data_IF_557539281540
#
_entry.id   IF_557539281540
#
_cell.length_a   1.000
_cell.length_b   1.000
_cell.length_c   1.000
_cell.angle_alpha   90.00
_cell.angle_beta   90.00
_cell.angle_gamma   90.00
#
_symmetry.space_group_name_H-M   'P 1'
#
loop_
_entity.id
_entity.type
_entity.pdbx_description
1 polymer ?
#
# COMPACT_ATOMS: atom_id res chain seq x y z
N UNK A 1 10.44 -19.17 -4.13
CA UNK A 1 11.01 -17.76 -4.20
C UNK A 1 9.62 -16.92 -4.79
N UNK A 2 9.24 -16.17 -4.54
CA UNK A 2 8.11 -15.13 -5.26
C UNK A 2 8.51 -14.32 -5.85
N UNK A 3 8.69 -14.99 -7.74
CA UNK A 3 9.10 -14.24 -8.55
C UNK A 3 7.80 -13.81 -9.35
N UNK A 4 8.01 -12.39 -9.35
CA UNK A 4 6.54 -11.89 -10.72
C UNK A 4 6.87 -12.24 -12.26
N UNK A 5 6.06 -13.05 -12.46
CA UNK A 5 6.02 -13.51 -13.71
C UNK A 5 4.85 -12.88 -15.05
N UNK A 6 3.91 -12.12 -14.11
CA UNK A 6 2.57 -11.89 -14.60
C UNK A 6 2.51 -10.73 -14.00
N UNK A 7 1.94 -9.67 -14.58
CA UNK A 7 0.80 -8.54 -14.16
C UNK A 7 -0.81 -8.63 -14.41
N UNK A 8 -1.72 -8.94 -13.49
CA UNK A 8 -2.68 -8.70 -13.74
C UNK A 8 -3.37 -7.12 -13.67
N UNK A 9 -4.07 -6.82 -14.69
CA UNK A 9 -4.68 -5.08 -14.27
C UNK A 9 -5.71 -5.23 -14.30
N UNK A 10 -6.87 -4.00 -13.54
CA UNK A 10 -8.09 -4.43 -13.31
C UNK A 10 -8.19 -2.95 -13.25
N UNK A 11 -9.25 -2.94 -14.48
CA UNK A 11 -9.75 -1.66 -14.93
C UNK A 11 -11.15 -1.58 -13.63
N UNK A 12 -10.74 -0.32 -12.79
CA UNK A 12 -12.01 -0.35 -11.74
C UNK A 12 -12.97 1.08 -12.25
N UNK A 13 -13.85 1.21 -12.01
CA UNK A 13 -15.09 2.57 -11.95
C UNK A 13 -15.36 2.76 -10.58
N UNK A 14 -15.24 3.94 -9.87
CA UNK A 14 -15.61 4.13 -8.74
C UNK A 14 -17.00 5.01 -8.96
N UNK A 15 -17.82 5.28 -8.52
CA UNK A 15 -19.19 5.78 -8.84
C UNK A 15 -19.69 5.86 -7.37
N UNK A 16 -19.45 7.62 -7.23
CA UNK A 16 -19.57 8.47 -6.43
C UNK A 16 -20.39 9.81 -6.22
N UNK A 17 -21.51 10.08 -5.39
CA UNK A 17 -22.36 10.96 -5.77
C UNK A 17 -21.50 12.44 -4.67
N UNK A 18 -20.48 12.12 -4.44
CA UNK A 18 -19.53 13.13 -3.62
C UNK A 18 -18.97 14.09 -4.49
N UNK A 19 -19.01 15.40 -3.97
CA UNK A 19 -18.15 16.76 -4.54
C UNK A 19 -17.39 17.72 -3.61
N UNK A 20 -16.29 16.79 -4.45
CA UNK A 20 -14.93 16.95 -3.64
C UNK A 20 -15.19 17.45 -2.37
N UNK A 21 -15.28 16.47 -0.94
CA UNK A 21 -15.25 16.22 0.25
C UNK A 21 -13.60 16.11 0.39
N UNK A 22 -13.56 16.53 1.62
CA UNK A 22 -12.07 16.27 2.65
C UNK A 22 -12.48 14.84 2.71
N UNK A 23 -10.98 14.50 2.54
CA UNK A 23 -10.71 12.85 3.16
C UNK A 23 -10.38 13.34 4.91
N UNK A 24 -10.85 12.19 5.60
CA UNK A 24 -10.58 12.41 6.60
C UNK A 24 -9.22 11.20 7.16
N UNK A 25 -8.17 11.70 6.26
CA UNK A 25 -7.32 11.56 6.76
C UNK A 25 -5.89 11.78 8.00
N UNK A 26 -5.51 10.49 8.96
CA UNK A 26 -4.97 10.34 10.04
C UNK A 26 -3.60 10.05 9.68
N UNK A 27 -2.66 10.73 10.28
CA UNK A 27 -1.45 10.00 9.88
C UNK A 27 -0.77 9.20 11.33
N UNK A 28 -0.40 8.10 10.90
CA UNK A 28 0.19 7.36 12.16
C UNK A 28 1.74 7.57 12.19
N UNK A 29 2.30 7.66 13.56
CA UNK A 29 4.06 7.63 13.57
C UNK A 29 4.67 8.58 12.51
N UNK A 30 4.45 9.90 12.85
CA UNK A 30 4.50 10.96 12.32
C UNK A 30 6.12 11.75 12.87
N UNK A 31 6.91 12.18 11.89
CA UNK A 31 8.15 12.76 12.40
C UNK A 31 8.52 13.68 10.94
N UNK A 32 9.51 14.74 11.51
CA UNK A 32 9.66 16.28 10.67
C UNK A 32 10.08 14.86 9.10
N UNK A 33 9.87 16.04 7.84
CA UNK A 33 9.82 15.57 6.55
C UNK A 33 11.17 15.81 5.95
N UNK A 34 11.91 14.69 5.65
CA UNK A 34 13.26 14.20 4.97
C UNK A 34 13.43 15.33 3.87
N UNK A 35 12.38 15.30 3.07
CA UNK A 35 11.96 16.40 1.97
C UNK A 35 10.47 16.56 1.86
N UNK A 36 10.58 18.25 1.65
CA UNK A 36 9.49 18.69 2.45
C UNK A 36 8.74 19.34 0.79
N UNK A 37 9.50 18.76 -0.13
CA UNK A 37 8.81 19.02 -1.50
C UNK A 37 8.73 17.90 -2.33
N UNK A 38 8.70 16.76 -1.62
CA UNK A 38 8.36 15.12 -1.99
C UNK A 38 7.17 15.09 -2.12
N UNK A 39 6.13 14.70 -3.43
CA UNK A 39 5.11 14.01 -3.44
C UNK A 39 5.00 12.79 -3.53
N UNK A 40 5.87 11.62 -3.20
CA UNK A 40 5.91 10.11 -3.50
C UNK A 40 5.03 9.85 -2.28
N UNK A 41 4.95 10.44 -1.26
CA UNK A 41 4.25 10.00 0.05
C UNK A 41 2.86 9.84 0.01
N UNK A 42 2.31 10.89 -1.53
CA UNK A 42 1.48 10.91 -1.41
C UNK A 42 0.46 9.96 -3.09
N UNK A 43 1.37 9.19 -3.13
CA UNK A 43 1.40 7.92 -4.16
C UNK A 43 0.12 7.65 -4.03
N UNK A 44 -0.98 7.23 -3.40
CA UNK A 44 -2.29 6.85 -3.39
C UNK A 44 -3.04 7.40 -3.81
N UNK A 45 -3.03 9.13 -3.06
CA UNK A 45 -3.73 10.24 -3.69
C UNK A 45 -4.71 10.33 -5.05
N UNK A 46 -4.09 9.41 -6.21
CA UNK A 46 -5.23 9.51 -7.33
C UNK A 46 -6.64 8.81 -6.47
N UNK A 47 -6.47 7.77 -6.11
CA UNK A 47 -7.28 7.22 -5.94
C UNK A 47 -8.77 8.00 -5.00
N UNK A 48 -8.01 8.32 -4.04
CA UNK A 48 -9.02 9.22 -2.96
C UNK A 48 -9.43 10.38 -4.10
N UNK A 49 -8.74 10.94 -5.02
CA UNK A 49 -8.84 11.93 -6.59
C UNK A 49 -10.27 11.47 -6.84
N UNK A 50 -9.96 10.02 -7.47
CA UNK A 50 -11.13 9.66 -8.36
C UNK A 50 -12.32 9.17 -7.93
N UNK A 51 -12.73 8.77 -6.07
CA UNK A 51 -13.57 9.20 -5.76
C UNK A 51 -13.86 10.24 -5.51
N UNK A 52 -13.67 11.25 -5.97
CA UNK A 52 -14.06 12.66 -5.68
C UNK A 52 -14.04 12.90 -3.95
N UNK A 53 -12.85 12.83 -2.91
CA UNK A 53 -11.98 12.64 -1.90
C UNK A 53 -10.98 13.62 -2.01
N UNK A 54 -10.91 14.76 -1.10
CA UNK A 54 -9.39 15.82 -1.29
C UNK A 54 -8.66 14.93 -0.60
N UNK A 55 -7.36 14.49 -0.60
CA UNK A 55 -6.55 14.13 0.19
C UNK A 55 -5.75 15.77 1.06
N UNK A 56 -5.81 15.46 2.23
CA UNK A 56 -4.90 17.12 2.53
C UNK A 56 -3.45 15.88 3.61
N UNK A 57 -2.53 16.27 2.42
CA UNK A 57 -1.25 15.62 3.50
C UNK A 57 -0.20 16.58 3.75
N UNK A 58 0.15 16.89 4.95
CA UNK A 58 1.50 17.88 4.93
C UNK A 58 2.61 17.31 4.15
N UNK A 59 3.06 18.85 3.91
CA UNK A 59 4.23 18.46 3.03
C UNK A 59 5.57 18.64 4.49
N UNK A 60 5.51 19.08 4.97
CA UNK A 60 6.19 19.21 6.46
C UNK A 60 6.78 18.00 7.27
N UNK A 61 6.02 16.96 7.49
CA UNK A 61 5.69 15.80 8.03
C UNK A 61 5.76 14.76 7.12
N UNK A 62 6.54 13.27 7.22
CA UNK A 62 6.94 12.24 6.80
C UNK A 62 6.24 11.14 7.74
N UNK A 63 5.33 10.11 7.80
CA UNK A 63 4.85 9.24 8.23
C UNK A 63 4.75 7.65 8.54
N UNK A 64 4.26 6.42 9.21
CA UNK A 64 4.18 5.66 8.75
C UNK A 64 3.53 5.16 7.77
N UNK A 65 2.30 5.19 8.44
CA UNK A 65 0.66 5.02 7.37
C UNK A 65 0.07 6.46 7.11
N UNK A 66 -0.17 6.19 6.32
CA UNK A 66 -1.54 6.97 5.75
C UNK A 66 -2.50 6.11 5.82
N UNK A 67 -3.67 6.89 7.33
CA UNK A 67 -5.19 6.46 7.14
C UNK A 67 -6.47 6.75 6.98
N UNK A 68 -7.36 6.20 6.16
CA UNK A 68 -8.65 6.99 5.85
C UNK A 68 -10.12 6.53 6.44
N UNK A 69 -10.12 7.44 7.04
CA UNK A 69 -11.73 7.06 8.15
C UNK A 69 -12.68 7.72 7.16
N UNK A 70 -13.12 8.63 6.57
CA UNK A 70 -14.35 8.80 5.61
C UNK A 70 -13.34 9.64 4.48
N UNK A 71 -14.88 10.18 3.88
CA UNK A 71 -16.10 9.86 3.84
C UNK A 71 -16.04 8.60 2.72
N UNK A 72 -17.13 7.08 3.66
CA UNK A 72 -16.93 6.02 2.99
C UNK A 72 -17.91 6.02 1.33
N UNK A 73 -17.02 5.54 0.35
CA UNK A 73 -18.28 4.89 -0.70
C UNK A 73 -18.65 3.60 -0.86
N UNK A 74 -19.02 3.23 -1.39
CA UNK A 74 -19.35 1.54 -1.95
C UNK A 74 -18.46 0.73 -2.28
N UNK A 75 -17.65 1.75 -3.38
CA UNK A 75 -16.58 1.19 -4.04
C UNK A 75 -15.42 0.73 -3.57
N UNK A 76 -15.32 1.30 -1.90
CA UNK A 76 -14.36 0.76 -1.55
C UNK A 76 -14.20 -0.14 -0.85
N UNK A 77 -15.18 -0.90 -0.42
CA UNK A 77 -15.43 -2.34 0.60
C UNK A 77 -15.76 -3.42 -1.25
N UNK A 78 -16.49 -3.29 -1.94
CA UNK A 78 -16.29 -3.88 -3.31
C UNK A 78 -14.89 -3.64 -3.98
N UNK A 79 -14.16 -2.91 -3.65
CA UNK A 79 -12.44 -3.14 -4.27
C UNK A 79 -12.01 -4.05 -3.47
N UNK A 80 -11.86 -3.93 -2.21
CA UNK A 80 -11.56 -4.91 -1.60
C UNK A 80 -11.74 -6.17 -1.73
N UNK A 81 -13.04 -6.50 -1.94
CA UNK A 81 -13.36 -8.33 -2.30
C UNK A 81 -12.89 -8.37 -3.46
N UNK A 82 -12.85 -7.37 -4.25
CA UNK A 82 -11.87 -7.90 -6.30
C UNK A 82 -10.41 -8.33 -5.76
N UNK A 83 -10.49 -7.42 -5.23
CA UNK A 83 -8.50 -7.28 -4.96
C UNK A 83 -8.23 -8.58 -4.45
N UNK A 84 -9.14 -9.37 -3.42
CA UNK A 84 -8.74 -10.31 -2.52
C UNK A 84 -9.02 -11.79 -3.57
N UNK A 85 -10.07 -11.35 -4.30
CA UNK A 85 -10.64 -12.64 -5.40
C UNK A 85 -9.49 -12.40 -6.46
N UNK A 86 -9.05 -11.65 -6.90
CA UNK A 86 -8.10 -11.70 -8.27
C UNK A 86 -6.59 -11.46 -7.62
N UNK A 87 -6.47 -11.89 -6.47
CA UNK A 87 -5.02 -11.54 -5.80
C UNK A 87 -3.91 -13.32 -6.28
N UNK A 88 -3.21 -13.45 -6.42
CA UNK A 88 -2.70 -14.87 -7.32
C UNK A 88 -2.07 -15.45 -6.21
N UNK A 89 -2.27 -14.87 -4.95
CA UNK A 89 -1.70 -15.53 -3.72
C UNK A 89 -2.24 -14.65 -2.13
N UNK A 90 -3.44 -15.65 -1.48
CA UNK A 90 -3.69 -15.01 -0.51
C UNK A 90 -3.17 -15.76 1.03
N UNK A 91 -2.90 -14.95 1.63
CA UNK A 91 -2.25 -15.00 3.32
C UNK A 91 -3.40 -14.94 4.14
N UNK A 92 -4.19 -15.96 4.64
CA UNK A 92 -5.02 -15.55 5.54
C UNK A 92 -4.87 -15.89 6.97
N UNK A 93 -5.54 -14.73 7.83
CA UNK A 93 -4.61 -15.15 9.05
C UNK A 93 -5.83 -15.29 9.77
N UNK A 94 -7.20 -15.26 9.08
CA UNK A 94 -8.77 -15.47 9.61
C UNK A 94 -9.34 -16.01 7.99
N UNK A 95 -10.59 -16.75 8.04
CA UNK A 95 -11.35 -17.13 6.98
C UNK A 95 -11.25 -15.56 5.99
N UNK A 96 -11.15 -15.39 4.61
CA UNK A 96 -10.88 -14.62 3.67
C UNK A 96 -12.11 -14.01 2.77
N UNK A 97 -13.19 -15.20 2.83
CA UNK A 97 -14.44 -15.24 2.48
C UNK A 97 -15.65 -13.98 2.83
N UNK A 98 -15.82 -12.67 2.13
CA UNK A 98 -16.64 -11.65 2.98
C UNK A 98 -18.16 -12.83 3.09
N UNK A 99 -18.53 -13.22 2.46
CA UNK A 99 -19.67 -13.82 2.76
C UNK A 99 -19.51 -14.61 4.40
N UNK A 100 -18.39 -14.80 5.11
CA UNK A 100 -18.57 -15.63 6.38
C UNK A 100 -18.06 -14.66 7.33
N UNK A 101 -19.31 -14.65 8.27
CA UNK A 101 -19.39 -13.32 8.96
C UNK A 101 -18.52 -13.83 10.59
N UNK A 102 -17.13 -13.74 10.55
CA UNK A 102 -16.47 -13.69 11.47
C UNK A 102 -16.72 -13.03 12.96
N UNK A 103 -17.88 -12.14 12.86
CA UNK A 103 -17.94 -11.25 14.06
C UNK A 103 -17.37 -10.07 13.68
N UNK A 104 -15.96 -9.48 13.09
CA UNK A 104 -15.59 -7.95 12.80
C UNK A 104 -14.91 -8.17 11.25
N UNK A 105 -14.90 -7.15 11.03
CA UNK A 105 -14.09 -6.48 9.43
C UNK A 105 -12.83 -7.58 9.14
N UNK A 106 -12.16 -7.67 8.29
CA UNK A 106 -10.87 -7.99 7.68
C UNK A 106 -10.35 -6.61 7.07
N UNK A 107 -9.19 -6.33 6.87
CA UNK A 107 -8.24 -5.54 5.86
C UNK A 107 -7.05 -6.82 5.45
N UNK A 108 -7.78 -6.00 3.90
CA UNK A 108 -6.15 -6.73 2.88
C UNK A 108 -5.51 -6.32 2.94
N UNK A 109 -4.33 -6.23 2.89
CA UNK A 109 -2.72 -6.11 2.82
C UNK A 109 -2.06 -6.04 1.70
N UNK A 110 -1.50 -5.24 0.59
CA UNK A 110 -1.40 -5.61 -0.61
C UNK A 110 -0.57 -4.96 -1.32
N UNK A 111 0.60 -5.53 -1.85
CA UNK A 111 1.27 -4.38 -3.17
C UNK A 111 0.21 -4.10 -4.45
N UNK A 112 0.81 -3.08 -4.80
CA UNK A 112 -1.00 -2.55 -6.10
C UNK A 112 0.12 -1.44 -6.77
N UNK A 113 0.02 -1.69 -7.68
CA UNK A 113 0.54 -0.27 -9.18
C UNK A 113 -1.01 0.41 -9.55
N UNK A 114 -1.26 1.62 -9.40
CA UNK A 114 -2.18 2.41 -10.16
C UNK A 114 -2.03 3.20 -11.19
N UNK A 115 -2.87 2.71 -12.39
CA UNK A 115 -2.52 3.40 -13.40
C UNK A 115 -4.12 4.44 -14.05
N UNK A 116 -3.41 5.58 -14.86
CA UNK A 116 -4.44 6.37 -15.19
C UNK A 116 -5.61 5.77 -16.17
N UNK A 117 -6.65 6.11 -16.31
CA UNK A 117 -7.61 4.85 -17.31
C UNK A 117 -7.09 5.24 -18.66
N UNK A 118 -6.72 6.59 -19.23
CA UNK A 118 -6.61 6.76 -20.25
C UNK A 118 -5.16 7.74 -20.64
N UNK A 119 -4.59 7.46 -21.62
CA UNK A 119 -3.25 8.26 -22.15
C UNK A 119 -1.98 8.52 -21.21
N UNK A 120 -1.76 8.05 -19.96
CA UNK A 120 -1.22 8.42 -18.43
C UNK A 120 -1.93 9.69 -18.03
N UNK A 121 -2.77 10.21 -18.88
CA UNK A 121 -3.47 11.15 -17.89
C UNK A 121 -4.46 11.23 -16.80
N UNK A 122 -4.23 11.92 -15.85
CA UNK A 122 -4.81 11.38 -14.49
C UNK A 122 -5.76 12.28 -14.92
N UNK A 123 -5.98 13.41 -15.26
CA UNK A 123 -7.11 14.09 -15.30
C UNK A 123 -7.99 13.80 -15.76
N UNK A 124 -8.09 12.84 -16.42
CA UNK A 124 -8.72 11.69 -17.49
C UNK A 124 -9.92 10.70 -16.56
N UNK A 125 -9.03 10.15 -15.51
CA UNK A 125 -9.62 9.25 -14.16
C UNK A 125 -10.66 9.73 -13.51
N UNK A 126 -11.00 11.31 -13.45
CA UNK A 126 -12.58 11.57 -12.89
C UNK A 126 -13.06 12.14 -14.28
N UNK A 127 -14.41 11.43 -13.33
CA UNK A 127 -15.59 12.21 -14.29
C UNK A 127 -16.64 12.68 -13.56
N UNK A 128 -17.52 13.40 -13.91
CA UNK A 128 -19.20 13.87 -12.92
C UNK A 128 -19.78 12.57 -12.57
N UNK A 129 -19.45 12.12 -11.24
CA UNK A 129 -20.19 11.05 -10.47
C UNK A 129 -19.55 10.03 -10.63
N UNK A 130 -18.30 9.90 -11.42
CA UNK A 130 -17.13 8.56 -11.67
C UNK A 130 -16.02 8.56 -11.48
N UNK A 131 -15.20 7.64 -11.09
CA UNK A 131 -13.39 7.55 -11.80
C UNK A 131 -13.48 6.02 -12.32
N UNK A 132 -12.23 6.55 -13.03
CA UNK A 132 -11.55 5.15 -13.57
C UNK A 132 -10.34 5.33 -13.72
N UNK A 133 -9.64 4.04 -12.65
CA UNK A 133 -7.97 3.99 -12.73
C UNK A 133 -7.87 2.46 -13.00
N UNK A 134 -6.87 2.49 -13.16
CA UNK A 134 -6.70 0.63 -13.37
C UNK A 134 -5.68 0.08 -12.23
N UNK A 135 -5.94 -1.16 -11.64
CA UNK A 135 -5.23 -1.61 -10.75
C UNK A 135 -4.46 -2.75 -11.62
N UNK A 136 -3.04 -2.47 -10.93
CA UNK A 136 -1.70 -3.39 -10.98
C UNK A 136 -1.53 -4.76 -10.02
N UNK A 137 -2.18 -5.69 -10.29
CA UNK A 137 -1.90 -6.87 -9.06
C UNK A 137 -0.95 -7.59 -9.69
N UNK A 138 0.48 -8.22 -8.68
CA UNK A 138 1.96 -8.51 -9.40
C UNK A 138 1.64 -10.28 -8.55
N UNK A 139 1.83 -11.14 -9.37
CA UNK A 139 1.73 -12.53 -9.26
C UNK A 139 2.58 -13.14 -8.06
N UNK A 140 3.91 -12.30 -7.97
CA UNK A 140 4.94 -12.76 -7.18
C UNK A 140 4.67 -12.12 -6.03
N UNK A 141 3.62 -10.89 -5.97
CA UNK A 141 3.40 -10.40 -4.48
C UNK A 141 1.76 -10.92 -3.72
N UNK A 142 2.39 -11.71 -2.53
CA UNK A 142 0.99 -12.01 -1.64
C UNK A 142 0.33 -11.14 -0.98
N UNK A 143 -1.27 -11.27 -1.37
CA UNK A 143 -1.85 -10.48 -0.38
C UNK A 143 -2.33 -11.28 1.08
N UNK A 144 -2.13 -10.49 2.19
CA UNK A 144 -2.36 -10.44 3.50
C UNK A 144 -3.76 -10.35 4.00
N UNK A 145 -4.36 -11.26 3.96
CA UNK A 145 -5.89 -11.17 5.04
C UNK A 145 -5.97 -10.84 6.17
N UNK A 146 -6.17 -9.94 7.25
CA UNK A 146 -5.92 -9.90 8.58
C UNK A 146 -7.61 -9.05 9.45
N UNK A 147 -8.02 -9.99 10.29
CA UNK A 147 -9.14 -9.54 10.70
C UNK A 147 -9.06 -8.59 11.53
N UNK A 148 -9.79 -7.68 11.73
CA UNK A 148 -9.44 -5.91 12.79
C UNK A 148 -10.82 -5.20 12.99
N UNK A 149 -10.38 -4.81 14.20
CA UNK A 149 -11.22 -3.90 14.94
C UNK A 149 -11.91 -2.49 14.44
N UNK A 150 -12.95 -2.62 15.27
CA UNK A 150 -13.82 -1.16 14.51
C UNK A 150 -13.09 0.19 14.51
N UNK A 151 -11.69 0.30 15.35
CA UNK A 151 -10.71 1.26 14.77
C UNK A 151 -9.99 1.14 13.59
N UNK A 152 -10.01 0.07 12.68
CA UNK A 152 -9.06 0.38 11.45
C UNK A 152 -9.75 0.93 10.21
N UNK A 153 -8.84 1.43 9.53
CA UNK A 153 -9.29 2.44 8.39
C UNK A 153 -9.82 2.14 7.26
N UNK A 154 -11.03 2.93 6.48
CA UNK A 154 -12.02 2.14 5.37
C UNK A 154 -10.33 2.39 4.66
N UNK A 155 -9.43 2.66 4.34
CA UNK A 155 -7.73 2.40 3.64
C UNK A 155 -7.11 3.35 3.95
N UNK A 156 -5.89 2.25 3.56
CA UNK A 156 -4.84 2.86 4.49
C UNK A 156 -3.79 2.65 2.75
N UNK A 157 -2.48 2.85 3.30
CA UNK A 157 -1.43 3.22 2.88
C UNK A 157 0.21 3.18 3.19
N UNK A 158 1.31 2.81 3.22
CA UNK A 158 2.62 3.17 3.33
C UNK A 158 2.97 3.88 2.35
N UNK A 159 3.83 5.20 3.03
CA UNK A 159 4.35 6.02 2.09
C UNK A 159 5.22 5.98 1.07
N UNK A 160 5.93 4.75 0.84
CA UNK A 160 6.96 3.82 0.20
C UNK A 160 6.06 3.39 -1.06
N UNK A 161 7.18 4.15 -2.38
CA UNK A 161 6.70 3.59 -3.77
C UNK A 161 7.78 2.51 -4.13
N UNK A 162 7.11 1.84 -4.93
CA UNK A 162 8.39 0.93 -5.58
C UNK A 162 9.64 1.42 -6.03
N UNK A 163 9.52 2.75 -6.47
CA UNK A 163 11.02 3.35 -7.10
C UNK A 163 12.01 3.82 -5.88
N UNK A 164 11.41 3.91 -4.86
CA UNK A 164 12.29 3.90 -3.63
C UNK A 164 12.64 2.85 -3.35
N UNK A 165 11.91 1.42 -3.13
CA UNK A 165 12.28 0.18 -2.95
C UNK A 165 13.45 0.00 -3.71
N UNK A 166 13.39 0.25 -5.06
CA UNK A 166 14.49 -0.41 -5.61
C UNK A 166 15.80 0.61 -5.55
N UNK A 167 15.81 2.29 -5.46
CA UNK A 167 16.50 2.40 -5.06
C UNK A 167 17.40 2.51 -4.07
N UNK A 168 17.16 1.67 -3.22
CA UNK A 168 17.66 1.16 -1.95
C UNK A 168 18.22 -0.29 -2.48
N UNK A 169 18.04 -1.28 -3.17
CA UNK A 169 18.53 -2.43 -3.62
C UNK A 169 19.31 -2.44 -4.60
N UNK A 170 19.43 -1.22 -5.45
CA UNK A 170 20.94 -0.78 -6.24
C UNK A 170 22.38 -0.76 -5.68
N UNK A 171 22.27 -0.42 -4.17
CA UNK A 171 23.81 -1.41 -3.17
C UNK A 171 24.67 -1.79 -3.39
N UNK A 172 24.00 -3.06 -3.97
CA UNK A 172 24.89 -4.49 -4.20
C UNK A 172 24.75 -4.55 -5.69
N UNK A 173 24.71 -4.00 -6.60
CA UNK A 173 24.91 -3.76 -8.09
C UNK A 173 24.82 -2.53 -8.85
N UNK A 174 26.62 -2.04 -8.88
CA UNK A 174 27.00 -1.32 -9.82
C UNK A 174 26.83 0.33 -9.59
N UNK A 175 27.61 0.42 -8.68
CA UNK A 175 28.41 1.96 -9.11
C UNK A 175 28.23 2.76 -10.57
N UNK A 176 27.76 3.64 -10.69
CA UNK A 176 27.95 4.63 -11.46
C UNK A 176 27.03 5.29 -12.37
N UNK A 177 26.15 6.18 -11.38
CA UNK A 177 26.41 7.72 -11.99
C UNK A 177 25.31 8.80 -11.01
N UNK A 178 26.88 9.63 -10.08
CA UNK A 178 26.38 10.97 -10.14
C UNK A 178 25.02 11.48 -9.25
N UNK A 179 25.12 11.45 -7.97
CA UNK A 179 24.77 12.45 -7.19
C UNK A 179 25.61 12.53 -5.66
N UNK A 180 26.97 14.12 -6.05
CA UNK A 180 27.43 13.83 -4.90
C UNK A 180 26.63 14.60 -3.47
N UNK A 181 27.03 13.35 -2.14
CA UNK A 181 26.46 14.25 -0.85
C UNK A 181 27.63 13.34 -0.54
N UNK A 182 28.19 14.32 0.73
CA UNK A 182 29.02 14.27 1.21
C UNK A 182 28.97 13.13 2.64
N UNK A 183 29.62 12.42 3.02
CA UNK A 183 29.29 11.75 4.24
C UNK A 183 29.62 12.11 5.58
N UNK A 184 28.87 12.36 6.49
CA UNK A 184 29.70 12.38 7.66
C UNK A 184 29.52 11.72 8.65
N UNK A 185 30.30 11.13 9.28
CA UNK A 185 30.25 10.38 10.63
C UNK A 185 29.84 10.65 11.90
N UNK A 186 29.29 9.85 12.02
CA UNK A 186 28.50 9.90 13.83
C UNK A 186 27.20 10.30 14.08
N UNK A 187 26.50 9.24 15.24
CA UNK A 187 25.35 9.55 15.91
C UNK A 187 23.73 9.16 14.81
N UNK A 188 23.57 7.91 15.13
CA UNK A 188 22.03 7.48 15.41
C UNK A 188 21.18 7.97 14.39
N UNK A 189 21.41 7.67 13.05
CA UNK A 189 20.51 8.62 11.82
C UNK A 189 19.23 7.71 11.89
N UNK A 190 18.18 8.79 12.54
CA UNK A 190 16.95 9.00 12.59
C UNK A 190 16.82 9.82 11.36
N UNK A 191 16.57 9.84 9.99
CA UNK A 191 15.78 10.45 8.98
C UNK A 191 16.38 10.43 7.81
N UNK A 192 17.59 10.15 7.50
CA UNK A 192 18.09 10.19 5.68
C UNK A 192 17.38 9.40 5.00
N UNK A 193 16.27 10.14 4.25
CA UNK A 193 15.63 9.79 3.24
C UNK A 193 15.43 8.45 2.68
N UNK A 194 16.47 7.77 2.89
CA UNK A 194 16.70 6.39 2.15
C UNK A 194 15.67 5.47 2.69
N UNK A 195 14.93 4.63 1.64
CA UNK A 195 13.94 3.94 1.86
C UNK A 195 15.00 2.34 2.78
N UNK A 196 14.35 1.78 3.78
CA UNK A 196 15.17 0.48 4.63
C UNK A 196 13.90 -0.87 4.72
N UNK A 197 14.12 -1.68 4.02
CA UNK A 197 13.09 -2.78 4.11
C UNK A 197 12.33 -2.74 5.93
N UNK A 198 13.54 -3.24 6.86
CA UNK A 198 13.10 -3.69 7.99
C UNK A 198 12.61 -2.44 8.60
N UNK A 199 12.86 -1.29 8.04
CA UNK A 199 12.32 -0.04 9.10
C UNK A 199 10.64 -0.24 8.35
N UNK A 200 10.32 -0.15 7.07
CA UNK A 200 8.76 -0.55 6.32
C UNK A 200 7.94 -1.79 7.38
N UNK A 201 9.01 -2.61 6.86
CA UNK A 201 8.78 -4.12 7.92
C UNK A 201 8.16 -3.24 9.45
N UNK A 202 8.80 -2.99 10.46
CA UNK A 202 8.76 -2.56 11.74
C UNK A 202 7.40 -1.67 11.54
N UNK A 203 7.50 -0.38 10.94
CA UNK A 203 6.47 0.53 10.96
C UNK A 203 5.02 0.04 9.98
N UNK A 204 4.86 -1.37 9.28
CA UNK A 204 3.96 -1.91 9.33
C UNK A 204 3.05 -2.83 10.06
N UNK A 205 4.20 -4.20 10.78
CA UNK A 205 4.05 -4.78 11.81
C UNK A 205 3.46 -3.78 13.41
N UNK A 206 3.88 -2.76 13.78
CA UNK A 206 3.61 -2.05 14.67
C UNK A 206 2.27 -1.31 14.65
N UNK A 207 1.75 -0.90 13.24
CA UNK A 207 0.94 0.04 12.55
C UNK A 207 -0.38 -1.03 13.33
N UNK A 208 -0.12 -2.70 12.19
CA UNK A 208 -1.31 -3.62 11.94
C UNK A 208 -1.70 -4.11 13.88
N UNK A 209 -0.68 -4.41 14.25
CA UNK A 209 -0.64 -5.13 16.10
C UNK A 209 -1.89 -3.92 16.54
N UNK A 210 -1.80 -3.07 15.85
CA UNK A 210 -2.97 -2.08 17.28
C UNK A 210 -4.33 -1.62 16.39
N UNK A 211 -4.49 -2.72 15.18
CA UNK A 211 -6.01 -2.86 14.90
C UNK A 211 -5.99 -4.05 14.80
N UNK A 212 -5.44 -4.87 14.70
CA UNK A 212 -5.67 -6.70 14.40
C UNK A 212 -6.87 -6.60 15.69
N UNK A 213 -7.92 -7.90 15.59
CA UNK A 213 -8.46 -8.78 16.65
C UNK A 213 -8.16 -9.30 16.57
N UNK A 214 -6.79 -10.11 17.37
CA UNK A 214 -6.15 -11.46 18.18
C UNK A 214 -7.52 -12.94 18.47
N UNK A 215 -8.84 -11.84 18.75
CA UNK A 215 -9.50 -13.18 18.94
C UNK A 215 -10.22 -13.39 18.04
N UNK A 216 -10.31 -13.19 16.65
CA UNK A 216 -10.67 -13.36 15.53
C UNK A 216 -10.01 -14.46 14.52
N UNK A 217 -8.66 -14.41 14.92
CA UNK A 217 -7.76 -15.00 14.02
C UNK A 217 -7.80 -16.56 14.45
N UNK A 218 -7.53 -17.62 13.09
CA UNK A 218 -7.59 -18.57 13.33
C UNK A 218 -6.93 -19.31 14.38
N UNK A 219 -7.86 -20.69 15.15
CA UNK A 219 -6.80 -20.67 16.16
C UNK A 219 -5.78 -21.16 16.40
N UNK A 220 -5.20 -22.12 15.19
CA UNK A 220 -3.59 -22.18 15.21
C UNK A 220 -2.64 -20.87 15.08
N UNK A 221 -3.59 -19.51 14.75
CA UNK A 221 -2.25 -18.68 14.49
C UNK A 221 -2.17 -17.80 15.84
N UNK A 222 -3.17 -17.86 16.31
CA UNK A 222 -3.24 -16.91 17.83
C UNK A 222 -2.24 -17.29 18.60
N UNK A 223 -1.38 -18.14 18.65
CA UNK A 223 -0.88 -18.51 19.53
C UNK A 223 0.82 -18.34 19.37
N UNK A 224 0.67 -18.21 17.96
CA UNK A 224 1.78 -17.23 17.07
C UNK A 224 1.96 -16.19 16.30
N UNK A 225 1.22 -15.94 16.83
CA UNK A 225 0.30 -14.20 16.03
C UNK A 225 1.39 -13.48 15.29
N UNK A 226 2.42 -12.87 16.64
CA UNK A 226 3.53 -12.15 16.28
C UNK A 226 4.14 -12.64 15.34
N UNK A 227 4.42 -13.39 15.34
CA UNK A 227 5.96 -14.27 14.89
C UNK A 227 5.10 -14.63 13.04
N UNK A 228 3.98 -15.12 12.65
CA UNK A 228 2.77 -15.18 11.84
C UNK A 228 2.89 -13.92 10.94
N UNK A 229 2.09 -12.75 11.95
CA UNK A 229 1.81 -11.55 11.28
C UNK A 229 3.52 -11.05 10.51
N UNK A 230 4.50 -10.84 11.54
CA UNK A 230 5.93 -10.54 10.85
C UNK A 230 6.26 -11.45 9.65
N UNK A 231 6.42 -12.72 9.67
CA UNK A 231 6.58 -13.53 8.85
C UNK A 231 5.49 -13.14 7.27
N UNK A 232 4.40 -13.18 7.30
CA UNK A 232 3.57 -12.32 6.44
C UNK A 232 3.37 -11.33 5.69
N UNK A 233 4.22 -9.96 6.60
CA UNK A 233 4.54 -8.79 6.01
C UNK A 233 5.77 -8.55 5.29
N UNK A 234 6.57 -9.87 5.67
CA UNK A 234 8.19 -9.68 5.39
C UNK A 234 7.75 -10.20 3.87
N UNK A 235 6.90 -11.11 3.87
CA UNK A 235 6.46 -11.90 2.30
C UNK A 235 5.78 -10.71 1.70
N UNK A 236 4.90 -9.82 1.92
CA UNK A 236 4.93 -8.88 1.30
C UNK A 236 5.54 -7.80 0.64
N UNK A 237 6.33 -7.33 1.69
CA UNK A 237 7.35 -6.59 0.92
C UNK A 237 8.41 -7.57 0.19
N UNK A 238 8.92 -8.35 0.54
CA UNK A 238 9.54 -9.45 -0.23
C UNK A 238 9.01 -9.66 -1.25
N UNK A 239 8.10 -9.98 -1.62
CA UNK A 239 7.66 -9.90 -3.05
C UNK A 239 7.79 -8.67 -4.14
N UNK A 240 7.04 -7.45 -3.32
CA UNK A 240 7.19 -6.47 -3.81
C UNK A 240 9.38 -5.85 -4.12
N UNK A 241 9.71 -6.04 -2.87
CA UNK A 241 11.25 -6.45 -3.67
C UNK A 241 11.92 -7.40 -5.07
N UNK A 242 11.47 -8.16 -4.64
CA UNK A 242 11.56 -9.19 -5.60
C UNK A 242 11.05 -8.76 -7.67
N UNK A 243 10.31 -8.23 -7.35
CA UNK A 243 9.17 -7.45 -8.66
C UNK A 243 10.33 -7.04 -9.22
N UNK A 244 11.81 -6.20 -9.09
CA UNK A 244 12.79 -5.56 -9.66
C UNK A 244 13.35 -6.66 -10.72
N UNK A 245 13.26 -8.04 -10.72
CA UNK A 245 13.83 -9.04 -11.20
C UNK A 245 12.79 -9.64 -12.66
N UNK A 246 11.83 -8.80 -12.66
CA UNK A 246 10.68 -8.58 -13.60
C UNK A 246 11.26 -8.10 -14.61
N UNK A 247 11.11 -8.77 -16.17
CA UNK A 247 11.50 -7.86 -17.19
C UNK A 247 10.74 -6.64 -17.28
N UNK A 248 11.15 -5.63 -18.25
CA UNK A 248 10.40 -4.62 -18.74
C UNK A 248 9.15 -4.99 -19.46
N UNK A 249 9.06 -6.12 -20.28
CA UNK A 249 8.02 -6.80 -20.78
C UNK A 249 6.51 -7.12 -19.74
N UNK A 250 7.20 -7.22 -18.44
CA UNK A 250 5.85 -7.64 -17.35
C UNK A 250 5.49 -6.15 -16.95
N UNK A 251 6.90 -5.49 -16.35
CA UNK A 251 6.47 -4.46 -15.94
C UNK A 251 6.15 -2.97 -16.67
N UNK A 252 5.64 -3.13 -17.68
CA UNK A 252 5.73 -2.16 -18.70
C UNK A 252 4.90 -0.68 -18.33
N UNK A 253 3.83 -1.84 -17.81
CA UNK A 253 2.40 -0.70 -17.36
C UNK A 253 2.61 -0.34 -15.88
N UNK A 254 3.20 -0.81 -15.21
CA UNK A 254 2.90 -0.35 -13.73
C UNK A 254 3.94 0.94 -13.75
N UNK A 255 3.74 1.97 -13.04
CA UNK A 255 4.43 3.18 -12.88
C UNK A 255 4.54 3.41 -11.12
N UNK A 256 6.06 2.96 -11.27
CA UNK A 256 6.98 2.58 -9.83
C UNK A 256 6.59 3.61 -9.26
N UNK A 257 5.91 5.05 -9.42
CA UNK A 257 6.08 5.98 -8.44
C UNK A 257 4.71 5.96 -7.97
N UNK A 258 3.58 5.12 -8.56
CA UNK A 258 2.30 5.10 -7.98
C UNK A 258 2.22 3.82 -7.67
N UNK A 259 3.02 2.52 -7.37
CA UNK A 259 2.86 1.79 -7.17
C UNK A 259 3.33 1.15 -5.19
N UNK A 260 3.04 0.88 -4.60
CA UNK A 260 3.26 0.47 -3.06
C UNK A 260 2.47 -0.66 -2.40
N UNK A 261 2.69 -0.80 -0.91
CA UNK A 261 1.73 -1.24 -0.14
C UNK A 261 0.42 -0.34 0.18
N UNK A 262 -0.57 -0.75 0.33
CA UNK A 262 -2.09 -0.35 0.35
C UNK A 262 -2.31 -1.26 1.09
N UNK A 263 -3.51 -1.16 1.78
CA UNK A 263 -5.20 -1.64 2.45
C UNK A 263 -6.19 -1.19 2.42
N UNK A 264 -7.41 -2.48 2.28
CA UNK A 264 -8.26 -1.73 2.27
C UNK A 264 -9.24 -3.28 3.13
N UNK A 265 -10.41 -2.18 3.73
CA UNK A 265 -10.99 -2.79 4.49
C UNK A 265 -12.66 -3.60 4.22
N UNK A 266 -12.80 -4.88 4.41
CA UNK A 266 -14.07 -5.30 4.02
C UNK A 266 -14.87 -6.38 5.17
#
# INVERSE_FOLDING_TARGET
MTTTTTVKSLQVTIKHKLMGVDADIRLASTYPASSPISCAKGWFAPYLFASARTPLIPRARDFAIAQFFGPFVAADYAMAHKLVAEASHVLSLCDPDPAVNIGVNRLVVLFVGIAPFRADMWSTSRRPGCGTLIFHLLDGCPALVVPVTGNAPIVAWSPWTLAQMRASGGLGASASASASVSVSVGTSDVGNGTYRAEWQHEQLCEWLDGIVSVAHLSPGIREKYIDVLGRAVSLVINGALASERAGKTVLGKVDPERAGICMFRY
#
